data_IF_567054238687
#
_entry.id   IF_567054238687
#
_cell.length_a   1.000
_cell.length_b   1.000
_cell.length_c   1.000
_cell.angle_alpha   90.00
_cell.angle_beta   90.00
_cell.angle_gamma   90.00
#
_symmetry.space_group_name_H-M   'P 1'
#
loop_
_entity.id
_entity.type
_entity.pdbx_description
1 polymer ?
#
# COMPACT_ATOMS: atom_id res chain seq x y z
N UNK A 1 -3.06 23.95 26.38
CA UNK A 1 -2.39 22.84 26.18
C UNK A 1 -2.64 22.09 25.16
N UNK A 2 -0.98 21.73 24.56
CA UNK A 2 -0.86 21.17 23.57
C UNK A 2 -1.54 19.63 23.48
N UNK A 3 -2.04 19.55 22.43
CA UNK A 3 -3.01 18.32 22.47
C UNK A 3 -2.28 16.96 22.18
N UNK A 4 -2.01 16.08 23.14
CA UNK A 4 -1.45 14.84 22.97
C UNK A 4 -1.60 14.37 22.09
N UNK A 5 -0.54 13.50 21.26
CA UNK A 5 -0.82 12.58 19.92
C UNK A 5 -0.07 10.93 20.21
N UNK A 6 -0.57 10.45 20.20
CA UNK A 6 -0.47 9.09 20.04
C UNK A 6 0.45 8.41 18.81
N UNK A 7 1.17 7.47 18.92
CA UNK A 7 2.18 6.47 17.71
C UNK A 7 2.09 5.05 18.43
N UNK A 8 1.92 4.46 17.48
CA UNK A 8 2.59 3.04 17.61
C UNK A 8 4.24 2.93 17.64
N UNK A 9 4.44 2.12 18.45
CA UNK A 9 5.52 1.46 18.61
C UNK A 9 6.03 0.44 17.85
N UNK A 10 7.00 0.61 16.99
CA UNK A 10 7.22 -0.04 16.05
C UNK A 10 8.33 -1.06 16.32
N UNK A 11 9.19 -0.91 17.08
CA UNK A 11 9.93 -2.13 17.92
C UNK A 11 9.04 -3.04 18.36
N UNK A 12 7.55 -2.93 18.47
CA UNK A 12 6.76 -4.47 19.03
C UNK A 12 5.91 -5.21 17.37
N UNK A 13 6.25 -4.22 16.56
CA UNK A 13 5.39 -4.80 15.59
C UNK A 13 6.27 -6.10 14.66
N UNK A 14 5.39 -7.11 14.37
CA UNK A 14 6.34 -7.81 13.87
C UNK A 14 4.94 -8.13 12.28
N UNK A 15 6.37 -9.01 11.61
CA UNK A 15 5.50 -9.35 10.39
C UNK A 15 4.27 -9.94 10.26
N UNK A 16 3.13 -9.53 9.53
CA UNK A 16 1.45 -10.40 9.56
C UNK A 16 1.06 -9.99 10.54
N UNK A 17 1.67 -8.71 11.34
CA UNK A 17 0.34 -7.58 12.70
C UNK A 17 -0.97 -7.10 11.55
N UNK A 18 -2.06 -7.50 12.28
CA UNK A 18 -3.11 -6.68 11.47
C UNK A 18 -3.44 -5.30 12.39
N UNK A 19 -3.12 -4.32 11.71
CA UNK A 19 -3.26 -3.21 12.49
C UNK A 19 -4.87 -2.48 12.13
N UNK A 20 -5.93 -2.40 12.81
CA UNK A 20 -7.20 -1.58 12.90
C UNK A 20 -6.94 -0.22 13.24
N UNK A 21 -7.82 0.56 12.21
CA UNK A 21 -7.73 2.00 12.70
C UNK A 21 -9.15 2.61 12.67
N UNK A 22 -9.24 3.73 13.34
CA UNK A 22 -10.77 4.39 13.31
C UNK A 22 -10.70 5.13 12.41
N UNK A 23 -10.71 5.56 11.28
CA UNK A 23 -10.45 6.49 10.26
C UNK A 23 -11.62 7.52 10.59
N UNK A 24 -11.34 8.78 10.32
CA UNK A 24 -12.63 9.92 10.48
C UNK A 24 -13.11 10.35 9.27
N UNK A 25 -13.15 9.36 7.99
CA UNK A 25 -13.80 9.91 6.67
C UNK A 25 -14.97 9.94 6.71
N UNK A 26 -15.87 10.22 5.13
CA UNK A 26 -17.10 10.06 4.93
C UNK A 26 -17.70 8.60 4.69
N UNK A 27 -16.58 7.92 4.36
CA UNK A 27 -16.55 6.49 3.51
C UNK A 27 -16.56 5.84 5.10
N UNK A 28 -15.47 5.72 5.86
CA UNK A 28 -15.40 5.36 6.67
C UNK A 28 -16.69 5.32 7.99
N UNK A 29 -17.31 6.19 7.90
CA UNK A 29 -18.52 6.91 8.69
C UNK A 29 -19.35 5.85 7.67
N UNK A 30 -19.70 5.39 7.27
CA UNK A 30 -20.94 4.40 6.00
C UNK A 30 -20.22 3.19 6.20
N UNK A 31 -18.65 3.12 6.00
CA UNK A 31 -18.37 1.44 6.96
C UNK A 31 -18.92 1.12 8.22
N UNK A 32 -18.95 2.35 9.23
CA UNK A 32 -18.93 2.00 10.93
C UNK A 32 -20.38 1.68 10.41
N UNK A 33 -21.48 2.15 10.21
CA UNK A 33 -22.83 1.99 10.35
C UNK A 33 -23.22 0.74 10.12
N UNK A 34 -22.70 0.59 9.02
CA UNK A 34 -23.11 -1.06 7.81
C UNK A 34 -22.55 -2.05 8.87
N UNK A 35 -21.40 -2.20 9.35
CA UNK A 35 -20.63 -2.92 10.22
C UNK A 35 -20.59 -3.05 11.61
N UNK A 36 -21.31 -1.82 11.92
CA UNK A 36 -21.67 -1.71 13.92
C UNK A 36 -19.70 -1.54 14.14
N UNK A 37 -18.88 -1.51 13.88
CA UNK A 37 -17.88 -1.34 13.71
C UNK A 37 -17.05 -0.32 14.05
N UNK A 38 -16.50 -0.27 15.42
CA UNK A 38 -15.42 1.60 15.85
C UNK A 38 -13.90 1.72 15.06
N UNK A 39 -13.93 0.28 14.18
CA UNK A 39 -12.92 0.56 13.43
C UNK A 39 -13.14 0.04 11.91
N UNK A 40 -12.68 1.23 10.42
CA UNK A 40 -13.58 0.93 9.44
C UNK A 40 -12.38 1.08 8.56
N UNK A 41 -11.38 0.91 9.22
CA UNK A 41 -9.48 0.40 8.09
C UNK A 41 -9.23 -0.73 8.69
N UNK A 42 -8.66 -1.61 8.26
CA UNK A 42 -7.56 -2.45 8.61
C UNK A 42 -6.08 -2.34 7.00
N UNK A 43 -4.94 -3.06 8.14
CA UNK A 43 -3.89 -2.35 7.51
C UNK A 43 -2.91 -4.05 7.78
N UNK A 44 -1.72 -4.40 6.71
CA UNK A 44 -1.17 -5.28 6.84
C UNK A 44 0.28 -4.85 7.40
N UNK A 45 1.39 -5.24 8.25
CA UNK A 45 2.52 -4.67 8.66
C UNK A 45 3.11 -6.37 7.91
N UNK A 46 4.17 -5.28 7.25
CA UNK A 46 5.01 -6.14 6.00
C UNK A 46 6.71 -5.42 6.32
N UNK A 47 7.43 -6.12 7.10
CA UNK A 47 8.18 -5.90 7.87
C UNK A 47 9.27 -4.05 7.82
N UNK A 48 8.55 -3.51 8.83
CA UNK A 48 8.53 -2.33 9.09
C UNK A 48 7.73 -1.15 8.37
N UNK A 49 6.70 -1.19 7.34
CA UNK A 49 5.75 -0.79 6.34
C UNK A 49 4.57 -1.40 6.46
N UNK A 50 3.57 -0.67 6.21
CA UNK A 50 2.41 -1.27 6.29
C UNK A 50 1.74 -1.17 5.10
N UNK A 51 1.44 -1.78 4.95
CA UNK A 51 0.51 -2.26 3.40
C UNK A 51 -0.87 -2.19 3.44
N UNK A 52 -2.05 -1.12 2.98
CA UNK A 52 -3.16 -0.84 2.78
C UNK A 52 -3.94 -0.43 1.62
N UNK A 53 -4.90 -0.76 2.07
CA UNK A 53 -5.89 -0.31 0.39
C UNK A 53 -7.10 0.78 0.85
N UNK A 54 -6.88 1.69 -0.60
CA UNK A 54 -7.76 2.53 -0.26
C UNK A 54 -8.81 3.00 -1.67
N UNK A 55 -9.55 3.90 -1.13
CA UNK A 55 -10.36 4.32 -3.23
C UNK A 55 -9.09 4.28 -4.18
N UNK A 56 -8.08 4.71 -3.94
CA UNK A 56 -6.92 4.97 -4.89
C UNK A 56 -6.00 3.58 -5.41
N UNK A 57 -6.44 2.47 -4.21
CA UNK A 57 -5.65 1.74 -4.52
C UNK A 57 -4.93 0.88 -3.30
N UNK A 58 -3.69 0.30 -3.71
CA UNK A 58 -2.92 -0.44 -2.69
C UNK A 58 -1.76 0.36 -2.44
N UNK A 59 -0.92 0.62 -1.34
CA UNK A 59 -0.24 1.71 -1.23
C UNK A 59 0.51 1.29 -0.01
N UNK A 60 1.86 1.69 0.41
CA UNK A 60 3.03 1.44 1.63
C UNK A 60 2.85 2.67 2.02
N UNK A 61 2.84 2.52 3.57
CA UNK A 61 2.85 3.45 4.23
C UNK A 61 3.84 3.30 5.57
N UNK A 62 4.82 3.92 5.66
CA UNK A 62 5.60 3.91 7.03
C UNK A 62 4.62 4.81 8.88
N UNK A 63 4.51 3.53 9.43
CA UNK A 63 4.17 3.35 10.60
C UNK A 63 4.65 4.45 11.01
N UNK A 64 5.90 4.81 11.38
CA UNK A 64 5.89 6.27 12.29
C UNK A 64 5.37 7.45 11.73
N UNK A 65 4.80 7.41 10.47
CA UNK A 65 4.01 8.84 10.04
C UNK A 65 2.44 8.92 10.43
N UNK A 66 2.29 8.04 11.19
CA UNK A 66 0.55 7.48 11.56
C UNK A 66 0.62 7.75 12.81
N UNK A 67 -0.21 9.44 12.94
CA UNK A 67 -0.82 9.71 14.55
C UNK A 67 -1.92 9.54 14.65
N UNK A 68 -2.75 9.43 16.16
CA UNK A 68 -3.54 9.22 16.79
C UNK A 68 -3.89 10.14 17.34
N UNK A 69 -5.12 11.23 17.74
CA UNK A 69 -5.78 11.45 19.11
C UNK A 69 -5.68 11.16 19.75
N UNK A 70 -6.02 9.69 20.00
CA UNK A 70 -6.45 8.70 21.26
C UNK A 70 -6.02 7.29 20.82
N UNK A 71 -5.59 6.80 21.84
CA UNK A 71 -4.67 5.13 21.74
C UNK A 71 -6.28 4.40 21.50
N UNK A 72 -7.10 4.24 21.74
CA UNK A 72 -8.37 3.69 21.70
C UNK A 72 -8.65 3.82 20.37
N UNK A 73 -8.08 4.75 19.44
CA UNK A 73 -8.33 4.93 17.79
C UNK A 73 -7.36 3.82 16.75
N UNK A 74 -6.83 2.65 17.54
CA UNK A 74 -5.95 2.20 16.74
C UNK A 74 -5.72 0.89 17.77
N UNK A 75 -5.82 -0.45 16.75
CA UNK A 75 -5.69 -2.00 18.13
C UNK A 75 -4.86 -2.54 16.69
N UNK A 76 -3.75 -3.73 17.79
CA UNK A 76 -3.30 -4.67 16.69
C UNK A 76 -3.71 -5.84 17.25
N UNK A 77 -3.56 -6.71 16.27
CA UNK A 77 -3.52 -8.63 16.54
C UNK A 77 -2.68 -8.90 16.04
N UNK A 78 -2.23 -9.79 16.24
CA UNK A 78 -1.24 -11.12 15.93
C UNK A 78 -1.57 -12.46 15.68
N UNK A 79 -1.01 -12.97 15.03
CA UNK A 79 -1.87 -14.69 15.11
C UNK A 79 -1.27 -15.06 16.10
N UNK A 80 -1.87 -16.05 16.71
CA UNK A 80 -2.09 -17.15 18.21
C UNK A 80 -0.96 -17.92 18.06
N UNK A 81 -0.61 -18.50 16.52
CA UNK A 81 0.37 -19.46 16.42
C UNK A 81 1.28 -18.58 15.32
N UNK A 82 2.75 -18.71 15.98
CA UNK A 82 3.41 -17.67 14.99
C UNK A 82 3.82 -18.66 13.95
N UNK A 83 3.90 -17.58 12.48
CA UNK A 83 4.21 -17.86 11.52
C UNK A 83 5.35 -17.98 11.75
N UNK A 84 5.75 -19.05 10.25
CA UNK A 84 6.80 -19.45 10.14
C UNK A 84 7.86 -18.54 9.14
N UNK A 85 8.91 -18.10 8.86
CA UNK A 85 9.47 -17.35 7.63
C UNK A 85 8.85 -17.82 6.48
N UNK A 86 8.97 -18.78 6.12
CA UNK A 86 8.06 -18.86 4.45
C UNK A 86 6.99 -18.55 4.59
N UNK A 87 5.97 -18.28 5.70
CA UNK A 87 4.75 -18.42 5.80
C UNK A 87 4.51 -16.14 5.67
N UNK A 88 5.81 -16.14 6.91
CA UNK A 88 6.11 -14.62 6.51
C UNK A 88 6.19 -14.03 5.12
N UNK A 89 7.30 -14.40 4.99
CA UNK A 89 7.55 -13.85 3.03
C UNK A 89 6.38 -14.15 2.27
N UNK A 90 5.85 -15.13 2.36
CA UNK A 90 4.22 -15.36 0.94
C UNK A 90 3.33 -14.52 1.74
N UNK A 91 2.87 -13.68 2.97
CA UNK A 91 2.26 -12.59 3.06
C UNK A 91 2.88 -11.33 3.27
N UNK A 92 4.48 -10.71 2.85
CA UNK A 92 4.57 -9.79 2.18
C UNK A 92 5.00 -9.52 0.49
N UNK A 93 5.23 -10.97 0.36
CA UNK A 93 5.09 -11.33 -1.38
C UNK A 93 4.10 -10.63 -1.71
N UNK A 94 2.99 -11.44 -1.57
CA UNK A 94 1.49 -10.93 -1.66
C UNK A 94 0.61 -10.11 -1.46
N UNK A 95 1.26 -9.23 -0.33
CA UNK A 95 0.71 -7.94 -0.49
C UNK A 95 1.81 -6.60 -1.25
N UNK A 96 3.13 -7.04 -1.02
CA UNK A 96 3.83 -6.08 -1.72
C UNK A 96 3.05 -6.09 -3.48
N UNK A 97 3.17 -7.16 -4.19
CA UNK A 97 2.67 -7.70 -5.46
C UNK A 97 0.77 -7.26 -5.67
N UNK A 98 0.73 -6.39 -4.54
CA UNK A 98 -0.41 -5.20 -4.82
C UNK A 98 -0.99 -4.01 -4.82
N UNK A 99 0.66 -3.55 -4.27
CA UNK A 99 1.06 -2.50 -4.17
C UNK A 99 0.93 -1.95 -5.86
N UNK A 100 0.31 -0.64 -6.22
CA UNK A 100 -0.06 -0.12 -7.39
C UNK A 100 -0.76 -0.83 -8.80
N UNK A 101 -1.25 -2.03 -8.08
CA UNK A 101 -2.03 -3.04 -9.07
C UNK A 101 -1.54 -3.49 -9.80
N UNK A 102 -0.41 -3.82 -10.42
CA UNK A 102 0.17 -4.47 -11.70
C UNK A 102 -0.08 -5.20 -11.61
N UNK A 103 -0.97 -5.95 -10.46
CA UNK A 103 -1.26 -7.73 -11.05
C UNK A 103 -2.79 -8.10 -11.31
N UNK A 104 -3.64 -6.53 -11.37
CA UNK A 104 -4.54 -6.41 -11.76
C UNK A 104 -4.59 -6.75 -13.57
N UNK A 105 -3.63 -5.99 -14.12
CA UNK A 105 -2.88 -5.39 -15.55
C UNK A 105 -2.90 -7.52 -16.26
N UNK A 106 -2.40 -8.19 -15.70
CA UNK A 106 -2.66 -9.63 -15.91
C UNK A 106 -3.63 -10.21 -16.13
N UNK A 107 -4.52 -10.03 -15.61
CA UNK A 107 -5.50 -10.59 -15.31
C UNK A 107 -6.67 -9.64 -16.61
N UNK A 108 -5.94 -8.54 -17.21
CA UNK A 108 -7.15 -7.82 -17.89
C UNK A 108 -6.42 -8.21 -19.12
N UNK A 109 -5.17 -8.88 -19.30
CA UNK A 109 -4.57 -9.58 -21.33
C UNK A 109 -5.43 -10.67 -21.41
N UNK A 110 -5.70 -11.37 -20.30
CA UNK A 110 -6.07 -12.81 -20.44
C UNK A 110 -7.56 -12.78 -20.34
N UNK A 111 -8.16 -11.62 -20.17
CA UNK A 111 -9.80 -11.71 -19.68
C UNK A 111 -10.84 -10.38 -20.20
N UNK A 112 -10.76 -11.06 -21.67
CA UNK A 112 -12.13 -9.95 -21.93
C UNK A 112 -13.02 -10.83 -21.71
N UNK A 113 -13.79 -10.76 -20.35
CA UNK A 113 -15.02 -11.48 -19.64
C UNK A 113 -15.62 -9.90 -19.30
N UNK A 114 -17.01 -9.84 -19.86
CA UNK A 114 -17.95 -8.71 -19.55
C UNK A 114 -18.12 -8.99 -17.80
N UNK A 115 -18.70 -7.56 -17.75
CA UNK A 115 -18.58 -7.26 -16.24
C UNK A 115 -19.76 -7.49 -15.62
N UNK A 116 -19.73 -8.24 -14.30
CA UNK A 116 -20.89 -8.06 -13.62
C UNK A 116 -20.03 -8.36 -12.42
N UNK A 117 -20.82 -7.40 -11.53
CA UNK A 117 -21.21 -6.64 -10.30
C UNK A 117 -20.09 -5.98 -9.25
N UNK A 118 -20.28 -4.49 -9.57
CA UNK A 118 -19.85 -3.14 -9.13
C UNK A 118 -19.42 -2.98 -7.31
N UNK A 119 -20.26 -4.48 -6.83
CA UNK A 119 -20.24 -4.49 -5.55
C UNK A 119 -19.56 -5.27 -4.53
N UNK A 120 -17.92 -5.27 -5.48
CA UNK A 120 -16.70 -5.97 -4.34
C UNK A 120 -15.64 -5.10 -4.79
N UNK A 121 -16.10 -3.66 -4.31
CA UNK A 121 -14.71 -2.74 -4.82
C UNK A 121 -14.81 -2.02 -3.29
N UNK A 122 -16.00 -2.50 -2.80
CA UNK A 122 -16.06 -1.15 -0.85
C UNK A 122 -15.38 -2.58 -0.24
N UNK A 123 -14.78 -3.34 0.05
CA UNK A 123 -14.04 -3.90 0.77
C UNK A 123 -12.71 -4.60 0.41
N UNK A 124 -11.72 -3.80 0.06
CA UNK A 124 -10.51 -3.97 -0.64
C UNK A 124 -9.23 -3.63 0.92
N UNK A 125 -9.67 -3.28 1.69
CA UNK A 125 -8.12 -3.38 3.03
C UNK A 125 -8.50 -4.71 3.59
N UNK A 126 -9.89 -4.75 3.52
CA UNK A 126 -9.57 -6.73 4.43
C UNK A 126 -9.93 -7.93 3.58
N UNK A 127 -9.96 -7.41 2.39
CA UNK A 127 -9.33 -8.52 1.26
C UNK A 127 -8.23 -9.02 1.15
N UNK A 128 -7.27 -7.45 1.15
CA UNK A 128 -5.97 -7.51 1.12
C UNK A 128 -5.65 -8.26 2.16
N UNK A 129 -5.81 -7.79 3.43
CA UNK A 129 -5.32 -9.02 4.16
C UNK A 129 -5.64 -10.22 4.54
N UNK A 130 -7.05 -10.03 3.84
CA UNK A 130 -7.49 -11.89 4.00
C UNK A 130 -6.92 -12.54 3.30
N UNK A 131 -6.65 -12.12 1.76
CA UNK A 131 -5.60 -12.85 0.54
C UNK A 131 -4.32 -13.26 0.88
N UNK A 132 -4.00 -11.97 1.54
CA UNK A 132 -2.41 -12.33 2.39
C UNK A 132 -1.88 -13.77 3.14
N UNK A 133 -3.15 -13.40 3.69
CA UNK A 133 -2.99 -14.63 4.44
C UNK A 133 -3.46 -16.41 3.71
N UNK A 134 -4.31 -15.56 3.04
CA UNK A 134 -4.83 -17.19 2.01
C UNK A 134 -3.51 -17.64 1.14
N UNK A 135 -2.26 -16.24 1.00
CA UNK A 135 -1.49 -16.78 -0.36
C UNK A 135 -0.32 -17.53 0.59
N UNK A 136 -0.41 -17.54 2.37
CA UNK A 136 0.61 -18.20 3.14
C UNK A 136 -0.25 -19.62 3.56
N UNK A 137 -1.62 -20.50 2.94
CA UNK A 137 -1.79 -21.25 3.78
C UNK A 137 -2.68 -21.06 4.73
N UNK A 138 -3.20 -19.61 4.49
CA UNK A 138 -3.69 -19.48 6.12
C UNK A 138 -5.26 -19.10 6.35
N UNK A 139 -6.42 -19.75 6.27
CA UNK A 139 -7.58 -18.90 6.49
C UNK A 139 -7.97 -18.28 7.50
N UNK A 140 -8.03 -17.11 7.80
CA UNK A 140 -8.23 -16.09 8.65
C UNK A 140 -9.98 -15.73 8.97
N UNK A 141 -10.36 -15.89 7.32
CA UNK A 141 -12.00 -15.62 7.98
C UNK A 141 -12.72 -16.61 6.75
N UNK A 142 -13.97 -16.67 6.95
CA UNK A 142 -14.76 -17.77 6.16
C UNK A 142 -14.69 -17.45 4.90
N UNK A 143 -14.63 -16.28 3.84
CA UNK A 143 -14.63 -15.52 2.87
C UNK A 143 -13.45 -14.54 2.36
N UNK A 144 -11.98 -15.30 2.46
CA UNK A 144 -11.06 -13.95 2.16
C UNK A 144 -11.74 -12.74 1.05
N UNK A 145 -12.84 -13.22 0.15
CA UNK A 145 -12.92 -12.47 -1.02
C UNK A 145 -13.99 -11.18 -0.79
N UNK A 146 -14.61 -11.81 0.73
CA UNK A 146 -15.74 -11.03 1.25
C UNK A 146 -16.04 -10.67 2.28
N UNK A 147 -15.01 -10.27 2.96
CA UNK A 147 -15.31 -9.93 4.70
C UNK A 147 -15.04 -8.78 4.65
N UNK A 148 -15.30 -8.02 6.17
CA UNK A 148 -14.92 -6.95 6.96
C UNK A 148 -13.95 -6.76 7.80
N UNK A 149 -13.63 -5.67 8.22
CA UNK A 149 -12.63 -5.61 8.85
C UNK A 149 -13.17 -6.48 10.66
N UNK A 150 -14.10 -5.94 10.81
CA UNK A 150 -14.75 -6.76 11.92
C UNK A 150 -14.71 -8.18 11.71
N UNK A 151 -14.93 -9.29 10.96
CA UNK A 151 -14.80 -10.21 10.70
C UNK A 151 -13.41 -10.99 10.77
N UNK A 152 -12.28 -10.08 10.26
CA UNK A 152 -11.07 -10.35 10.67
C UNK A 152 -10.45 -10.51 12.46
N UNK A 153 -10.92 -8.87 12.84
CA UNK A 153 -10.88 -8.98 14.21
C UNK A 153 -11.88 -9.66 15.55
N UNK A 154 -12.88 -10.56 15.02
CA UNK A 154 -13.30 -11.63 15.51
C UNK A 154 -13.03 -12.54 15.56
N UNK A 155 -11.65 -12.77 14.56
CA UNK A 155 -11.75 -14.22 13.84
C UNK A 155 -10.66 -14.76 15.10
N UNK A 156 -10.55 -15.69 15.76
CA UNK A 156 -9.70 -16.65 16.83
C UNK A 156 -8.77 -17.03 16.04
N UNK A 157 -7.93 -16.50 14.70
CA UNK A 157 -6.85 -16.82 14.88
C UNK A 157 -5.94 -16.27 15.37
N UNK A 158 -6.26 -14.87 15.83
CA UNK A 158 -5.30 -14.00 16.76
C UNK A 158 -5.88 -13.41 17.84
N UNK A 159 -4.85 -12.52 18.32
CA UNK A 159 -5.24 -12.00 19.60
C UNK A 159 -4.75 -10.70 19.74
N UNK A 160 -4.96 -9.59 20.39
CA UNK A 160 -4.72 -8.30 20.71
C UNK A 160 -3.62 -8.36 21.06
N UNK A 161 -2.69 -7.49 20.73
CA UNK A 161 -1.30 -6.66 21.38
C UNK A 161 -1.24 -6.17 22.07
N UNK A 162 -0.92 -5.76 23.22
CA UNK A 162 -1.54 -4.78 24.31
C UNK A 162 0.23 -3.91 24.14
N UNK A 163 0.15 -2.50 24.75
CA UNK A 163 1.38 -1.98 24.83
C UNK A 163 1.81 -1.41 23.65
N UNK A 164 0.93 -1.52 22.80
CA UNK A 164 1.86 -1.09 21.21
C UNK A 164 1.37 0.48 21.08
N UNK A 165 1.11 1.18 22.33
CA UNK A 165 0.75 2.67 22.00
C UNK A 165 1.37 3.60 22.45
N UNK A 166 1.93 4.62 22.75
CA UNK A 166 2.74 5.23 23.42
C UNK A 166 2.31 6.75 22.77
N UNK A 167 2.60 7.93 23.78
CA UNK A 167 2.53 9.20 23.40
C UNK A 167 3.64 9.44 22.68
N UNK A 168 3.40 10.37 21.47
CA UNK A 168 4.39 10.30 20.83
C UNK A 168 5.22 11.31 21.09
N UNK A 169 6.56 11.49 20.89
CA UNK A 169 7.67 12.23 21.32
C UNK A 169 7.57 13.85 20.09
N UNK A 170 8.19 14.62 20.77
CA UNK A 170 7.77 15.60 19.77
C UNK A 170 8.98 15.52 18.17
N UNK A 171 9.78 15.09 18.39
CA UNK A 171 10.77 14.42 17.48
C UNK A 171 9.87 13.48 16.22
N UNK A 172 8.87 12.52 16.89
CA UNK A 172 8.09 11.65 16.25
C UNK A 172 7.36 12.61 15.38
N UNK A 173 6.44 13.15 16.19
CA UNK A 173 5.97 13.85 15.54
C UNK A 173 6.56 15.43 14.48
N UNK A 174 7.90 15.54 14.42
CA UNK A 174 8.10 16.46 13.44
C UNK A 174 8.67 15.51 12.19
N UNK A 175 9.24 14.92 12.55
CA UNK A 175 9.15 13.24 12.01
C UNK A 175 8.28 13.01 10.99
N UNK A 176 7.04 13.08 11.20
CA UNK A 176 5.49 12.48 11.09
C UNK A 176 5.08 13.51 9.61
N UNK A 177 6.04 14.85 9.98
CA UNK A 177 5.23 16.23 9.39
C UNK A 177 6.59 16.28 8.11
N UNK A 178 7.66 15.97 8.18
CA UNK A 178 9.07 16.14 7.13
C UNK A 178 7.96 15.05 5.63
N UNK A 179 8.42 16.11 4.80
CA UNK A 179 8.15 15.32 3.34
C UNK A 179 8.17 13.83 3.17
N UNK A 180 7.14 13.59 2.41
CA UNK A 180 7.03 11.87 2.25
C UNK A 180 6.66 11.75 1.05
N UNK A 181 7.79 11.12 -0.09
CA UNK A 181 7.71 10.34 -1.15
C UNK A 181 6.59 9.70 -1.32
N UNK A 182 6.15 8.93 -0.26
CA UNK A 182 5.46 7.77 -0.72
C UNK A 182 3.92 7.88 -0.75
N UNK A 183 3.74 9.52 0.40
CA UNK A 183 2.37 10.32 0.36
C UNK A 183 1.91 11.20 -0.99
N UNK A 184 3.26 11.66 -1.88
CA UNK A 184 3.42 12.13 -2.61
C UNK A 184 2.72 11.40 -3.93
N UNK A 185 3.14 10.65 -3.99
CA UNK A 185 2.76 8.91 -5.02
C UNK A 185 1.12 8.69 -4.90
N UNK A 186 1.06 8.29 -3.44
CA UNK A 186 -0.40 8.47 -3.33
C UNK A 186 -1.48 9.42 -3.91
N UNK A 187 -1.03 10.38 -3.32
CA UNK A 187 -1.49 12.41 -3.81
C UNK A 187 -2.24 12.48 -4.99
N UNK A 188 -0.82 11.76 -5.39
CA UNK A 188 -0.98 12.23 -7.67
C UNK A 188 -1.91 11.39 -8.15
N UNK A 189 -1.82 9.85 -7.24
CA UNK A 189 -2.19 8.93 -8.39
C UNK A 189 -3.64 9.02 -8.10
N UNK A 190 -4.28 9.70 -6.96
CA UNK A 190 -5.73 9.57 -6.34
C UNK A 190 -5.95 11.03 -7.47
N UNK A 191 -5.17 12.12 -7.32
CA UNK A 191 -5.80 13.36 -8.59
C UNK A 191 -6.09 12.81 -9.07
N UNK A 192 -4.97 12.01 -10.16
CA UNK A 192 -5.49 11.82 -11.62
C UNK A 192 -6.62 10.69 -12.07
N UNK A 193 -6.77 9.73 -10.63
CA UNK A 193 -8.01 9.24 -10.98
C UNK A 193 -9.10 10.01 -10.76
N UNK A 194 -9.12 10.73 -10.08
CA UNK A 194 -10.29 12.01 -9.81
C UNK A 194 -10.62 12.65 -11.05
N UNK A 195 -9.73 12.83 -11.81
CA UNK A 195 -9.92 13.90 -13.01
C UNK A 195 -9.95 13.13 -13.77
N UNK A 196 -9.43 11.85 -14.06
CA UNK A 196 -9.85 11.13 -15.35
C UNK A 196 -11.50 10.53 -15.22
N UNK A 197 -12.00 10.07 -13.90
CA UNK A 197 -13.32 10.15 -13.47
C UNK A 197 -14.24 11.46 -13.63
N UNK A 198 -14.02 12.51 -13.60
CA UNK A 198 -14.86 13.55 -13.93
C UNK A 198 -15.26 13.67 -15.18
N UNK A 199 -14.07 13.26 -16.25
CA UNK A 199 -14.50 13.42 -18.01
C UNK A 199 -15.07 12.13 -18.46
N UNK A 200 -14.56 10.62 -17.06
CA UNK A 200 -15.52 9.37 -17.89
C UNK A 200 -16.13 8.58 -16.96
N UNK A 201 -16.50 9.07 -16.11
CA UNK A 201 -17.75 8.92 -15.43
C UNK A 201 -16.96 7.73 -13.77
N UNK A 202 -17.75 7.50 -13.21
CA UNK A 202 -18.18 6.64 -11.82
C UNK A 202 -17.45 5.23 -11.69
N UNK A 203 -17.25 4.89 -12.78
CA UNK A 203 -16.83 4.05 -12.67
C UNK A 203 -15.42 3.61 -12.56
N UNK A 204 -14.54 4.99 -13.22
CA UNK A 204 -13.20 5.38 -12.75
C UNK A 204 -12.80 5.27 -11.19
N UNK A 205 -11.85 3.80 -10.70
CA UNK A 205 -11.30 4.11 -9.51
C UNK A 205 -10.00 3.68 -8.94
N UNK A 206 -9.66 2.78 -9.90
CA UNK A 206 -8.35 2.37 -9.87
C UNK A 206 -7.34 3.10 -11.25
N UNK A 207 -5.93 3.00 -11.50
CA UNK A 207 -5.28 2.71 -12.49
C UNK A 207 -5.60 1.63 -13.36
N UNK A 208 -5.70 0.53 -13.01
CA UNK A 208 -6.78 -0.35 -13.93
C UNK A 208 -7.99 -0.52 -14.28
N UNK A 209 -9.16 0.57 -13.71
CA UNK A 209 -10.41 1.05 -14.57
C UNK A 209 -9.55 2.31 -15.99
N UNK A 210 -8.63 2.76 -15.49
CA UNK A 210 -7.93 3.90 -16.57
C UNK A 210 -7.50 2.83 -17.68
N UNK A 211 -6.18 1.41 -17.40
CA UNK A 211 -6.02 1.38 -18.34
C UNK A 211 -7.11 0.78 -19.29
N UNK A 212 -8.00 0.30 -18.63
CA UNK A 212 -9.59 -0.65 -18.94
C UNK A 212 -9.99 0.39 -20.47
N UNK A 213 -10.19 1.32 -20.04
CA UNK A 213 -10.81 2.76 -20.33
C UNK A 213 -9.79 2.62 -21.78
N UNK A 214 -8.51 3.00 -21.73
CA UNK A 214 -7.60 3.38 -22.90
C UNK A 214 -7.77 1.97 -23.65
N UNK A 215 -7.51 0.88 -23.30
CA UNK A 215 -7.86 -0.08 -23.99
C UNK A 215 -9.18 -0.27 -24.93
N UNK A 216 -10.38 0.07 -24.61
CA UNK A 216 -11.33 0.42 -25.23
C UNK A 216 -12.21 1.84 -25.82
N UNK A 217 -11.38 2.91 -25.50
CA UNK A 217 -11.50 4.24 -25.48
C UNK A 217 -10.17 5.19 -25.60
N UNK A 218 -9.36 4.12 -26.89
CA UNK A 218 -8.33 5.19 -27.28
C UNK A 218 -8.06 6.32 -27.77
N UNK A 219 -9.41 6.59 -28.10
CA UNK A 219 -9.44 8.44 -27.91
C UNK A 219 -9.54 9.71 -26.72
N UNK A 220 -9.27 8.62 -25.60
CA UNK A 220 -9.04 9.21 -23.99
C UNK A 220 -7.58 9.38 -23.88
N UNK A 221 -6.62 8.40 -25.03
CA UNK A 221 -5.62 8.80 -24.48
C UNK A 221 -4.76 10.04 -23.78
N UNK A 222 -4.80 10.86 -24.93
CA UNK A 222 -4.65 12.22 -24.87
C UNK A 222 -4.84 13.26 -23.44
N UNK A 223 -6.16 12.95 -23.06
CA UNK A 223 -6.73 13.67 -21.66
C UNK A 223 -6.43 12.88 -20.79
N UNK A 224 -6.19 11.41 -20.64
CA UNK A 224 -5.69 10.57 -19.31
C UNK A 224 -4.29 10.92 -19.22
N UNK A 225 -3.49 11.15 -20.06
CA UNK A 225 -1.71 11.62 -20.06
C UNK A 225 -2.01 12.58 -19.80
N UNK A 226 -2.61 13.84 -20.39
CA UNK A 226 -2.30 15.45 -19.97
C UNK A 226 -2.26 15.01 -18.78
N UNK A 227 -3.91 14.60 -17.86
CA UNK A 227 -3.96 14.07 -16.10
C UNK A 227 -3.23 13.61 -15.71
N UNK A 228 -2.28 12.53 -16.56
CA UNK A 228 -0.95 12.21 -15.72
C UNK A 228 0.18 12.54 -15.10
N UNK A 229 0.36 13.33 -16.44
CA UNK A 229 1.70 14.71 -15.99
C UNK A 229 1.45 15.84 -15.21
N UNK A 230 -0.21 16.23 -15.74
CA UNK A 230 -0.91 17.36 -14.40
C UNK A 230 -0.60 17.04 -13.08
N UNK A 231 -0.70 15.61 -12.64
CA UNK A 231 -0.38 15.37 -11.08
C UNK A 231 0.65 15.01 -11.19
N UNK A 232 1.92 14.29 -12.33
CA UNK A 232 2.76 14.30 -11.75
C UNK A 232 3.27 12.42 -11.38
N UNK A 233 2.11 11.87 -12.24
CA UNK A 233 1.68 10.56 -11.99
C UNK A 233 3.65 9.82 -12.72
N UNK A 234 4.09 10.13 -13.91
CA UNK A 234 5.26 9.52 -14.32
C UNK A 234 6.10 10.11 -13.46
N UNK A 235 6.58 11.07 -12.93
CA UNK A 235 7.54 11.38 -12.18
C UNK A 235 8.02 10.89 -11.44
N UNK A 236 7.41 10.14 -10.58
CA UNK A 236 7.62 9.34 -9.22
C UNK A 236 9.21 8.43 -8.75
N UNK A 237 9.38 8.03 -10.00
CA UNK A 237 10.64 7.14 -10.12
C UNK A 237 11.87 8.24 -9.47
N UNK A 238 11.29 9.26 -10.16
CA UNK A 238 12.90 10.46 -10.06
C UNK A 238 13.03 11.03 -8.59
N UNK A 239 11.72 11.18 -7.58
CA UNK A 239 11.66 11.36 -6.54
C UNK A 239 12.20 10.40 -5.61
N UNK A 240 12.19 9.08 -5.60
CA UNK A 240 12.71 8.46 -5.01
C UNK A 240 14.22 8.14 -4.76
N UNK A 241 15.02 8.56 -6.27
CA UNK A 241 16.39 8.80 -6.40
C UNK A 241 16.90 9.87 -6.03
N UNK A 242 16.23 11.19 -5.81
CA UNK A 242 16.87 12.29 -5.20
C UNK A 242 16.87 12.04 -3.93
N UNK A 243 15.84 11.53 -3.32
CA UNK A 243 15.56 11.42 -1.86
C UNK A 243 16.37 10.63 -1.20
N UNK A 244 16.61 9.12 -2.10
CA UNK A 244 17.37 8.16 -1.22
C UNK A 244 18.64 7.96 -2.38
N UNK A 245 18.83 8.36 -2.79
CA UNK A 245 20.42 8.83 -3.75
C UNK A 245 21.50 7.03 -3.37
N UNK A 246 21.40 6.95 -2.13
CA UNK A 246 22.46 6.36 -1.52
C UNK A 246 22.19 4.53 -1.35
N UNK A 247 20.42 4.44 -1.80
CA UNK A 247 20.05 3.18 -2.38
C UNK A 247 20.38 2.63 -3.06
N UNK A 248 21.04 3.61 -4.51
CA UNK A 248 20.97 3.20 -6.00
C UNK A 248 22.56 3.56 -6.25
N UNK A 249 23.44 3.50 -5.83
CA UNK A 249 24.70 3.48 -5.63
C UNK A 249 25.43 3.07 -4.33
N UNK A 250 26.92 2.41 -4.45
CA UNK A 250 27.63 2.09 -3.66
C UNK A 250 28.29 3.12 -2.82
N UNK A 251 28.57 4.45 -3.53
CA UNK A 251 29.85 5.11 -3.61
C UNK A 251 28.43 6.24 -2.36
N UNK A 252 27.64 6.43 -2.84
CA UNK A 252 26.77 7.17 -2.10
C UNK A 252 25.57 6.54 -0.89
N UNK A 253 26.05 4.66 -0.94
CA UNK A 253 25.66 4.34 0.51
C UNK A 253 26.66 4.20 0.88
N UNK A 254 27.97 4.25 1.01
CA UNK A 254 28.97 4.25 1.96
C UNK A 254 29.37 6.04 2.13
N UNK A 255 28.68 7.05 1.84
CA UNK A 255 28.80 8.30 2.35
C UNK A 255 27.78 8.36 3.65
N UNK A 256 26.25 8.01 3.08
CA UNK A 256 25.25 7.97 4.28
C UNK A 256 25.69 6.77 5.06
N UNK A 257 25.90 5.65 5.13
CA UNK A 257 26.53 4.74 6.35
C UNK A 257 27.40 5.36 7.08
N UNK A 258 28.35 6.03 6.40
CA UNK A 258 29.76 7.09 7.25
C UNK A 258 28.75 8.30 7.88
N UNK A 259 27.78 8.63 7.53
CA UNK A 259 27.22 9.71 8.20
C UNK A 259 26.39 9.53 9.58
N UNK A 260 26.37 8.20 9.34
CA UNK A 260 25.20 7.44 10.45
C UNK A 260 25.86 7.44 11.51
N UNK A 261 27.14 6.73 11.75
CA UNK A 261 27.95 6.32 12.65
C UNK A 261 27.59 4.98 12.88
N UNK A 262 27.26 4.10 12.26
CA UNK A 262 26.67 2.84 12.44
C UNK A 262 27.91 2.00 12.55
N UNK A 263 27.57 0.67 13.74
CA UNK A 263 28.81 -0.14 13.27
C UNK A 263 28.63 -1.57 12.15
N UNK A 264 29.48 -2.52 12.12
CA UNK A 264 29.86 -3.30 11.52
C UNK A 264 28.34 -4.06 11.19
N UNK A 265 27.80 -4.61 12.17
CA UNK A 265 26.60 -5.17 12.41
C UNK A 265 25.52 -4.59 11.30
N UNK A 266 25.08 -3.73 11.69
CA UNK A 266 24.19 -2.33 11.44
C UNK A 266 24.08 -2.30 10.00
N UNK A 267 25.24 -1.89 9.78
CA UNK A 267 25.88 -1.82 8.10
C UNK A 267 25.51 -2.32 6.94
N UNK A 268 25.92 -4.30 7.84
CA UNK A 268 25.76 -5.23 7.03
C UNK A 268 23.99 -5.23 7.00
N UNK A 269 23.68 -5.72 8.15
CA UNK A 269 21.84 -5.11 8.01
C UNK A 269 21.11 -4.34 7.18
N UNK A 270 21.70 -3.31 7.40
CA UNK A 270 21.31 -2.19 6.35
C UNK A 270 20.98 -2.83 5.08
N UNK A 271 22.72 -3.14 4.42
CA UNK A 271 23.18 -3.45 3.44
C UNK A 271 22.34 -4.65 3.14
N UNK A 272 21.89 -5.36 3.84
CA UNK A 272 20.84 -7.23 3.44
C UNK A 272 19.63 -6.38 3.02
N UNK A 273 19.17 -5.60 3.75
CA UNK A 273 17.44 -5.11 3.98
C UNK A 273 17.32 -4.30 2.51
N UNK A 274 18.73 -3.16 2.06
CA UNK A 274 18.23 -3.12 0.68
C UNK A 274 18.45 -3.86 -0.67
N UNK A 275 19.49 -4.87 -0.50
CA UNK A 275 19.38 -5.66 -1.56
C UNK A 275 18.34 -6.84 -1.47
N UNK A 276 17.75 -7.07 -0.31
CA UNK A 276 16.52 -8.13 -0.32
C UNK A 276 15.32 -6.86 -1.25
N UNK A 277 15.28 -5.99 -0.66
CA UNK A 277 13.97 -5.16 -1.09
C UNK A 277 14.24 -4.35 -2.55
N UNK A 278 15.30 -4.39 -2.94
CA UNK A 278 15.60 -3.90 -4.21
C UNK A 278 15.60 -5.27 -5.08
N UNK A 279 15.72 -6.09 -5.04
CA UNK A 279 15.67 -7.85 -5.71
C UNK A 279 13.99 -7.47 -5.83
N UNK A 280 13.45 -7.75 -4.75
CA UNK A 280 11.95 -7.96 -4.90
C UNK A 280 11.27 -6.99 -5.69
N UNK A 281 11.86 -5.67 -5.64
CA UNK A 281 10.87 -4.40 -6.20
C UNK A 281 11.34 -4.69 -7.50
N UNK A 282 12.84 -5.03 -8.09
CA UNK A 282 13.30 -5.24 -9.46
C UNK A 282 12.70 -5.81 -10.70
N UNK A 283 11.72 -7.40 -9.52
CA UNK A 283 10.59 -7.82 -10.34
C UNK A 283 9.78 -7.75 -10.65
N UNK A 284 8.86 -6.57 -9.52
CA UNK A 284 8.05 -5.76 -10.00
C UNK A 284 7.78 -5.15 -10.87
N UNK A 285 9.07 -4.37 -11.34
CA UNK A 285 9.10 -3.42 -12.10
C UNK A 285 9.74 -3.65 -13.36
N UNK A 286 9.86 -4.94 -13.49
CA UNK A 286 10.25 -5.69 -14.87
C UNK A 286 9.35 -6.34 -15.67
N UNK A 287 8.11 -6.77 -14.67
CA UNK A 287 7.31 -7.01 -15.34
C UNK A 287 5.94 -5.91 -15.14
N UNK A 288 5.99 -4.93 -14.68
CA UNK A 288 5.73 -3.58 -14.95
C UNK A 288 5.83 -3.13 -16.59
N UNK A 289 7.31 -3.16 -16.85
CA UNK A 289 7.79 -2.53 -18.05
C UNK A 289 7.06 -3.56 -18.94
N UNK A 290 7.39 -4.84 -18.48
CA UNK A 290 7.16 -5.84 -19.81
C UNK A 290 5.68 -5.65 -19.90
N UNK A 291 4.80 -5.41 -19.10
CA UNK A 291 3.20 -5.33 -19.64
C UNK A 291 3.21 -4.25 -20.55
N UNK A 292 3.10 -2.93 -19.99
CA UNK A 292 3.10 -1.67 -20.61
C UNK A 292 4.09 -1.34 -22.10
N UNK A 293 5.02 -1.89 -22.21
CA UNK A 293 5.80 -2.61 -23.25
C UNK A 293 4.66 -3.44 -24.45
N UNK A 294 4.33 -4.52 -24.05
CA UNK A 294 2.76 -5.11 -24.97
C UNK A 294 1.65 -4.17 -25.12
N UNK A 295 1.69 -3.10 -24.51
CA UNK A 295 0.20 -2.38 -24.41
C UNK A 295 0.52 -1.52 -25.28
N UNK A 296 1.80 -0.91 -25.33
CA UNK A 296 2.14 0.09 -26.41
C UNK A 296 2.31 -0.85 -27.42
N UNK A 297 3.23 -1.34 -27.80
CA UNK A 297 3.52 -1.99 -29.11
C UNK A 297 1.92 -2.36 -29.59
N UNK A 298 0.99 -2.97 -28.64
CA UNK A 298 -0.57 -3.38 -29.81
C UNK A 298 -1.61 -1.86 -29.42
N UNK A 299 -1.46 -1.08 -28.65
CA UNK A 299 -2.24 0.30 -29.05
C UNK A 299 -1.69 1.84 -29.56
N UNK A 300 -0.61 1.18 -29.29
CA UNK A 300 0.43 2.73 -29.85
C UNK A 300 -0.12 4.16 -28.65
N UNK A 301 -0.61 4.00 -27.52
CA UNK A 301 -0.83 5.24 -26.76
C UNK A 301 -0.15 5.60 -25.99
N UNK A 302 0.09 7.22 -25.78
CA UNK A 302 0.98 7.72 -24.99
C UNK A 302 1.28 7.20 -23.72
N UNK A 303 0.50 7.10 -23.21
CA UNK A 303 0.07 6.67 -21.36
C UNK A 303 0.96 5.36 -21.07
N UNK A 304 0.81 4.46 -22.00
CA UNK A 304 1.54 3.19 -22.10
C UNK A 304 3.06 3.28 -22.52
N UNK A 305 3.72 4.50 -23.18
CA UNK A 305 5.12 4.73 -23.65
C UNK A 305 6.04 5.27 -22.39
N UNK A 306 5.39 6.44 -21.49
CA UNK A 306 5.85 6.81 -20.67
C UNK A 306 6.10 6.67 -19.56
#
# INVERSE_FOLDING_TARGET
MRKELYIIRKEKLEIGDVIFTSEKSFISWFVRLVTFSKFSHVMLCVNGTIIHSVSGGVYAKNIQRILFNKPNEVKIFRPKKNLTAAEKSKICEYARNKILSVYALLETIYVVIPFTNTASKKQFCSRLVAQSYKAAGRIIVKDPNYCSPKQIMKSEFFYEVIDCIKIASEEEIAFSKKFNPIQLIENSTISMIKEVRKLYGKKIQTIHDIIKLLIIHPEADDSVTSSAHKFGYFVHAHFDLKINSWRYGVKDFLNYVNSLSLNDDEINELAHDIYYIGADTADVHANEFYIYSILYEKYKLSFFYE
#
